data_IF_388893656237
#
_entry.id   IF_388893656237
#
_cell.length_a   1.000
_cell.length_b   1.000
_cell.length_c   1.000
_cell.angle_alpha   90.00
_cell.angle_beta   90.00
_cell.angle_gamma   90.00
#
_symmetry.space_group_name_H-M   'P 1'
#
loop_
_entity.id
_entity.type
_entity.pdbx_description
1 polymer ?
#
# COMPACT_ATOMS: atom_id res chain seq x y z
N UNK A 1 -14.18 1.79 -28.99
CA UNK A 1 -13.58 1.89 -27.47
C UNK A 1 -13.84 1.93 -26.25
N UNK A 2 -14.64 0.94 -25.20
CA UNK A 2 -15.86 1.17 -24.07
C UNK A 2 -14.51 1.03 -23.24
N UNK A 3 -14.54 2.37 -21.84
CA UNK A 3 -14.07 2.69 -20.93
C UNK A 3 -13.60 1.29 -19.66
N UNK A 4 -12.58 0.80 -19.79
CA UNK A 4 -12.13 -0.33 -18.81
C UNK A 4 -12.09 -0.03 -17.56
N UNK A 5 -12.68 1.05 -17.05
CA UNK A 5 -12.95 1.88 -15.85
C UNK A 5 -14.48 1.46 -15.41
N UNK A 6 -15.01 0.24 -15.68
CA UNK A 6 -16.43 0.44 -15.65
C UNK A 6 -16.12 -1.42 -14.68
N UNK A 7 -14.63 -1.94 -14.21
CA UNK A 7 -14.71 -3.10 -13.77
C UNK A 7 -14.09 -3.53 -12.18
N UNK A 8 -13.10 -1.93 -11.93
CA UNK A 8 -13.49 -1.63 -10.44
C UNK A 8 -13.53 -0.55 -10.77
N UNK A 9 -14.31 0.21 -9.38
CA UNK A 9 -14.71 1.31 -9.22
C UNK A 9 -13.35 1.84 -8.41
N UNK A 10 -12.54 2.00 -9.23
CA UNK A 10 -11.04 2.47 -8.98
C UNK A 10 -10.97 3.88 -8.52
N UNK A 11 -11.80 4.36 -7.49
CA UNK A 11 -12.21 5.50 -6.36
C UNK A 11 -10.87 6.15 -5.79
N UNK A 12 -9.91 6.42 -6.46
CA UNK A 12 -8.70 7.22 -5.96
C UNK A 12 -8.95 8.71 -5.71
N UNK A 13 -7.93 9.01 -4.96
CA UNK A 13 -8.11 10.80 -4.13
C UNK A 13 -7.62 11.12 -5.88
N UNK A 14 -8.19 12.43 -5.77
CA UNK A 14 -8.30 13.21 -7.01
C UNK A 14 -6.55 13.76 -7.77
N UNK A 15 -5.93 13.66 -7.07
CA UNK A 15 -4.53 14.24 -7.17
C UNK A 15 -3.57 13.26 -7.77
N UNK A 16 -3.53 11.54 -7.74
CA UNK A 16 -3.30 11.00 -7.65
C UNK A 16 -4.04 10.18 -8.91
N UNK A 17 -5.42 10.26 -9.12
CA UNK A 17 -6.14 10.05 -10.24
C UNK A 17 -5.50 10.83 -11.24
N UNK A 18 -5.33 11.69 -11.42
CA UNK A 18 -4.75 12.89 -12.45
C UNK A 18 -3.42 12.32 -12.36
N UNK A 19 -2.40 11.68 -12.34
CA UNK A 19 -1.18 11.78 -12.29
C UNK A 19 -0.99 10.58 -12.59
N UNK A 20 -1.39 9.48 -12.41
CA UNK A 20 -1.64 8.01 -12.93
C UNK A 20 -2.50 7.56 -14.29
N UNK A 21 -3.36 8.70 -14.53
CA UNK A 21 -4.28 8.26 -15.67
C UNK A 21 -3.72 7.80 -16.90
N UNK A 22 -2.43 7.68 -17.51
CA UNK A 22 -1.87 7.27 -18.48
C UNK A 22 -1.30 5.55 -17.97
N UNK A 23 -1.24 5.37 -16.81
CA UNK A 23 -0.87 4.21 -15.65
C UNK A 23 -2.10 2.98 -16.16
N UNK A 24 -3.50 3.73 -15.75
CA UNK A 24 -4.63 2.63 -15.62
C UNK A 24 -4.91 1.91 -17.23
N UNK A 25 -3.61 3.07 -18.38
CA UNK A 25 -4.43 2.78 -19.91
C UNK A 25 -3.58 1.67 -20.55
N UNK A 26 -2.40 1.46 -19.28
CA UNK A 26 -1.52 0.56 -20.07
C UNK A 26 -2.06 -1.44 -19.97
N UNK A 27 -1.83 -1.83 -21.04
CA UNK A 27 -1.73 -3.46 -20.83
C UNK A 27 -1.46 -4.36 -19.93
N UNK A 28 -0.62 -3.84 -18.92
CA UNK A 28 -0.45 -4.21 -17.52
C UNK A 28 -1.30 -4.48 -16.47
N UNK A 29 -1.73 -3.00 -16.71
CA UNK A 29 -2.51 -2.55 -15.25
C UNK A 29 -4.05 -3.41 -16.05
N UNK A 30 -4.29 -3.60 -16.89
CA UNK A 30 -5.58 -4.44 -17.82
C UNK A 30 -5.69 -5.96 -16.97
N UNK A 31 -4.84 -6.43 -17.28
CA UNK A 31 -4.42 -7.65 -16.55
C UNK A 31 -3.90 -7.65 -15.01
N UNK A 32 -3.40 -6.96 -14.60
CA UNK A 32 -3.45 -6.98 -13.44
C UNK A 32 -5.03 -6.39 -12.65
N UNK A 33 -5.66 -5.64 -13.01
CA UNK A 33 -6.91 -5.74 -12.45
C UNK A 33 -8.00 -6.38 -12.86
N UNK A 34 -7.84 -7.16 -13.99
CA UNK A 34 -8.61 -8.80 -14.32
C UNK A 34 -7.85 -9.73 -13.15
N UNK A 35 -6.76 -10.36 -13.32
CA UNK A 35 -6.44 -10.87 -12.00
C UNK A 35 -6.76 -10.98 -10.67
N UNK A 36 -6.58 -9.64 -10.01
CA UNK A 36 -7.13 -9.10 -9.12
C UNK A 36 -8.55 -9.39 -8.82
N UNK A 37 -9.48 -8.98 -9.58
CA UNK A 37 -10.81 -9.32 -10.15
C UNK A 37 -11.07 -11.03 -9.64
N UNK A 38 -10.72 -11.60 -10.78
CA UNK A 38 -10.50 -13.15 -10.52
C UNK A 38 -10.44 -13.88 -9.29
N UNK A 39 -9.44 -13.46 -8.37
CA UNK A 39 -8.84 -13.30 -7.08
C UNK A 39 -9.73 -13.23 -5.53
N UNK A 40 -11.00 -11.88 -6.10
CA UNK A 40 -11.91 -11.18 -5.19
C UNK A 40 -13.03 -12.29 -5.70
N UNK A 41 -12.98 -12.51 -6.57
CA UNK A 41 -14.57 -13.54 -6.80
C UNK A 41 -14.34 -14.90 -6.60
N UNK A 42 -13.33 -15.52 -6.40
CA UNK A 42 -13.04 -16.58 -6.02
C UNK A 42 -13.56 -17.17 -4.87
N UNK A 43 -14.02 -18.31 -4.57
CA UNK A 43 -14.75 -18.80 -3.37
C UNK A 43 -14.06 -20.02 -2.52
N UNK A 44 -12.58 -20.20 -3.38
CA UNK A 44 -11.50 -21.00 -2.80
C UNK A 44 -10.19 -20.30 -2.04
N UNK A 45 -10.78 -18.79 -2.25
CA UNK A 45 -9.57 -18.04 -1.47
C UNK A 45 -10.12 -16.83 -1.08
N UNK A 46 -9.13 -16.65 0.21
CA UNK A 46 -9.64 -15.16 0.68
C UNK A 46 -8.81 -14.03 0.51
N UNK A 47 -9.08 -12.86 -0.08
CA UNK A 47 -7.98 -11.85 -0.31
C UNK A 47 -7.55 -10.74 0.29
N UNK A 48 -6.65 -10.32 0.89
CA UNK A 48 -6.64 -9.17 1.84
C UNK A 48 -5.93 -7.95 1.20
N UNK A 49 -6.12 -6.56 1.11
CA UNK A 49 -7.12 -5.91 2.36
C UNK A 49 -8.49 -6.13 1.67
N UNK A 50 -9.77 -5.92 1.93
CA UNK A 50 -11.13 -5.50 1.53
C UNK A 50 -10.65 -4.72 0.10
N UNK A 51 -11.31 -5.35 -1.00
CA UNK A 51 -10.93 -4.49 -2.76
C UNK A 51 -11.42 -2.84 -1.82
N UNK A 52 -12.04 -2.19 -1.40
CA UNK A 52 -12.76 -1.05 -0.85
C UNK A 52 -11.39 -0.35 -0.06
N UNK A 53 -10.06 -1.06 0.37
CA UNK A 53 -8.90 -0.79 1.40
C UNK A 53 -7.53 -0.89 0.33
N UNK A 54 -7.99 -1.47 -1.00
CA UNK A 54 -6.66 -1.50 -1.42
C UNK A 54 -5.94 -0.28 -2.06
N UNK A 55 -6.46 0.31 -2.52
CA UNK A 55 -5.58 2.18 -2.64
C UNK A 55 -6.04 2.99 -1.37
N UNK A 56 -5.86 2.69 -0.40
CA UNK A 56 -6.23 3.05 1.08
C UNK A 56 -5.03 3.99 1.13
N UNK A 57 -3.78 3.57 1.34
CA UNK A 57 -2.74 4.41 0.97
C UNK A 57 -2.76 5.80 0.21
N UNK A 58 -3.05 5.66 -1.06
CA UNK A 58 -3.19 6.69 -2.06
C UNK A 58 -4.09 7.71 -1.48
N UNK A 59 -5.58 7.31 -0.91
CA UNK A 59 -6.48 8.04 -0.45
C UNK A 59 -6.12 8.86 0.94
N UNK A 60 -5.92 8.22 1.50
CA UNK A 60 -4.96 8.88 3.17
C UNK A 60 -3.83 9.87 2.68
N UNK A 61 -3.11 9.84 2.05
CA UNK A 61 -1.87 10.66 1.84
C UNK A 61 -2.06 11.03 0.50
N UNK A 62 -2.57 12.54 -0.16
CA UNK A 62 -2.73 12.74 -1.26
C UNK A 62 -1.50 12.98 -1.90
N UNK A 63 -1.02 13.52 -3.08
CA UNK A 63 0.56 13.67 -3.82
C UNK A 63 0.85 14.86 -3.41
N UNK A 64 -0.21 16.08 -3.22
CA UNK A 64 0.63 17.23 -2.79
C UNK A 64 1.30 17.27 -1.50
N UNK A 65 1.10 16.32 -0.70
CA UNK A 65 0.96 16.30 0.75
C UNK A 65 1.96 15.31 0.91
N UNK A 66 2.71 14.19 0.33
CA UNK A 66 3.28 13.48 0.50
C UNK A 66 4.62 14.46 0.58
N UNK A 67 5.44 14.10 2.25
CA UNK A 67 6.87 14.30 2.71
C UNK A 67 7.10 12.69 3.03
N UNK A 68 7.02 11.47 3.31
CA UNK A 68 7.82 10.56 3.08
C UNK A 68 7.43 9.69 2.91
N UNK A 69 7.85 8.86 1.77
CA UNK A 69 7.42 7.09 1.56
C UNK A 69 8.32 6.09 2.80
N UNK A 70 7.42 5.16 2.67
CA UNK A 70 7.71 4.04 3.38
C UNK A 70 7.56 3.07 2.55
N UNK A 71 8.02 1.89 2.37
CA UNK A 71 7.55 0.93 1.11
C UNK A 71 7.37 -0.13 2.02
N UNK A 72 6.51 -1.03 2.20
CA UNK A 72 6.41 -2.22 2.50
C UNK A 72 6.87 -3.65 1.55
N UNK A 73 6.31 -4.80 1.94
CA UNK A 73 6.63 -5.17 1.24
C UNK A 73 5.05 -6.04 0.17
N UNK A 74 4.41 -6.52 1.10
CA UNK A 74 2.75 -7.05 0.44
C UNK A 74 2.10 -7.07 1.59
N UNK A 75 0.52 -6.49 1.60
CA UNK A 75 -0.07 -6.80 2.65
C UNK A 75 -0.15 -8.24 3.64
N UNK A 76 0.10 -8.03 4.95
CA UNK A 76 -0.68 -8.98 6.12
C UNK A 76 -1.45 -10.32 5.69
N UNK A 77 -1.07 -11.14 5.49
CA UNK A 77 -1.41 -12.48 5.17
C UNK A 77 -2.80 -12.68 6.06
N UNK A 78 -2.44 -12.14 7.07
CA UNK A 78 -3.52 -13.08 8.42
C UNK A 78 -4.91 -11.82 8.45
N UNK A 79 -5.60 -12.82 8.64
CA UNK A 79 -7.21 -12.25 8.92
C UNK A 79 -7.27 -10.95 9.72
N UNK A 80 -7.93 -10.22 8.99
CA UNK A 80 -8.15 -8.83 9.95
C UNK A 80 -6.93 -7.99 10.27
N UNK A 81 -5.57 -8.38 9.73
CA UNK A 81 -4.49 -7.49 9.78
C UNK A 81 -4.13 -6.09 9.21
N UNK A 82 -4.16 -6.71 7.60
CA UNK A 82 -4.52 -5.63 6.47
C UNK A 82 -5.07 -4.87 6.22
N UNK A 83 -5.30 -3.51 6.20
CA UNK A 83 -6.54 -2.54 5.98
C UNK A 83 -5.66 -1.69 4.60
N UNK A 84 -4.57 -1.96 4.31
CA UNK A 84 -4.10 -1.01 2.47
C UNK A 84 -3.15 0.12 3.09
N UNK A 85 -2.89 0.65 4.53
CA UNK A 85 -1.35 0.86 4.28
C UNK A 85 -0.48 -0.12 5.35
N UNK A 86 1.13 0.03 4.67
CA UNK A 86 2.29 -0.73 4.89
C UNK A 86 2.56 -0.46 6.35
N UNK A 87 2.62 -2.12 6.92
CA UNK A 87 3.16 -1.79 8.10
C UNK A 87 2.12 -1.86 9.48
N UNK A 88 0.85 -1.36 8.80
CA UNK A 88 -0.22 -1.16 9.54
C UNK A 88 -1.16 -1.81 10.04
N UNK A 89 -1.93 -2.11 11.38
CA UNK A 89 -2.75 -3.10 11.46
C UNK A 89 -4.22 -2.20 12.68
N UNK A 90 -5.78 -2.76 12.01
CA UNK A 90 -6.23 -2.03 12.47
C UNK A 90 -6.40 -1.79 14.54
N UNK A 91 -7.09 -0.94 15.17
CA UNK A 91 -6.88 -0.78 15.94
C UNK A 91 -6.77 -2.12 17.22
N UNK A 92 -7.88 -2.86 17.16
CA UNK A 92 -8.07 -4.02 17.76
C UNK A 92 -6.87 -5.42 17.83
N UNK A 93 -5.98 -5.37 16.64
CA UNK A 93 -5.17 -6.54 16.32
C UNK A 93 -4.08 -6.31 17.48
N UNK A 94 -4.40 -7.39 18.27
CA UNK A 94 -3.20 -7.83 19.13
C UNK A 94 -3.07 -9.69 19.20
N UNK A 95 -1.69 -10.04 19.14
CA UNK A 95 -0.33 -9.23 18.76
C UNK A 95 -0.60 -8.27 18.23
N UNK A 96 0.69 -7.20 17.92
CA UNK A 96 1.38 -6.65 16.84
C UNK A 96 2.60 -7.40 16.15
N UNK A 97 2.18 -7.09 14.97
CA UNK A 97 3.15 -8.02 14.03
C UNK A 97 4.55 -7.20 14.09
N UNK A 98 5.35 -8.70 14.31
CA UNK A 98 6.86 -8.44 14.58
C UNK A 98 7.44 -6.65 14.29
N UNK A 99 7.11 -7.02 12.24
CA UNK A 99 7.77 -5.44 11.62
C UNK A 99 7.34 -4.40 12.70
N UNK A 100 5.64 -4.43 12.96
CA UNK A 100 5.15 -2.74 13.64
C UNK A 100 6.17 -2.61 15.14
N UNK A 101 5.90 -3.54 16.12
CA UNK A 101 6.32 -4.01 17.41
C UNK A 101 7.90 -3.36 17.06
N UNK A 102 8.73 -3.87 16.34
CA UNK A 102 10.26 -3.04 16.02
C UNK A 102 10.30 -2.08 15.95
N UNK A 103 9.57 -1.31 14.77
CA UNK A 103 9.20 0.39 14.63
C UNK A 103 9.01 1.44 15.61
N UNK A 104 7.99 0.19 15.78
CA UNK A 104 7.44 1.38 17.69
C UNK A 104 8.70 1.21 18.73
N UNK A 105 9.19 0.00 19.30
CA UNK A 105 10.52 0.03 19.56
C UNK A 105 11.81 0.73 19.20
N UNK A 106 11.90 1.09 18.14
CA UNK A 106 13.22 2.10 17.78
C UNK A 106 12.73 3.30 18.23
N UNK A 107 11.51 4.10 17.96
CA UNK A 107 11.17 5.29 18.37
C UNK A 107 10.73 5.21 19.43
N UNK A 108 10.78 4.89 20.42
CA UNK A 108 10.91 5.02 21.55
C UNK A 108 12.39 5.05 22.39
N UNK A 109 13.26 3.62 21.36
CA UNK A 109 14.73 3.69 22.47
C UNK A 109 15.25 5.36 21.89
N UNK A 110 15.06 5.11 20.23
CA UNK A 110 15.53 6.64 19.63
C UNK A 110 15.10 8.04 20.06
N UNK A 111 13.46 8.15 19.71
CA UNK A 111 13.06 9.32 20.30
C UNK A 111 12.38 9.80 21.74
N UNK A 112 12.71 8.61 22.78
CA UNK A 112 11.92 8.77 23.29
C UNK A 112 10.10 8.62 23.72
N UNK A 113 9.81 8.39 22.12
CA UNK A 113 8.24 8.66 21.78
C UNK A 113 7.43 7.31 22.59
N UNK A 114 6.53 7.47 23.25
CA UNK A 114 6.26 6.32 24.00
C UNK A 114 5.42 5.02 23.20
N UNK A 115 5.42 4.15 23.79
CA UNK A 115 5.09 3.20 23.07
C UNK A 115 3.03 3.33 22.63
N UNK A 116 2.95 3.32 21.28
CA UNK A 116 1.48 3.45 20.62
C UNK A 116 0.59 2.85 21.15
N UNK A 117 -0.65 2.85 22.07
CA UNK A 117 -1.81 2.11 22.33
C UNK A 117 -2.36 1.03 21.64
N UNK A 118 -2.09 1.23 19.88
CA UNK A 118 -2.48 0.50 18.88
C UNK A 118 -1.56 0.51 17.62
N UNK A 119 -1.64 -0.57 16.87
CA UNK A 119 -0.84 -0.43 15.59
C UNK A 119 -1.86 0.43 14.10
N UNK A 120 -2.46 1.27 14.48
CA UNK A 120 -2.88 1.91 13.44
C UNK A 120 -2.03 3.13 13.12
N UNK A 121 -1.93 3.39 11.81
CA UNK A 121 -0.92 4.51 11.32
C UNK A 121 -1.81 5.34 10.12
N UNK A 122 -3.13 5.53 10.41
CA UNK A 122 -3.73 6.25 9.75
C UNK A 122 -3.44 7.84 10.23
N UNK A 123 -2.68 8.42 10.91
CA UNK A 123 -2.57 9.15 11.57
C UNK A 123 -1.15 9.79 11.14
N UNK A 124 -0.55 9.00 10.52
CA UNK A 124 0.57 8.86 9.55
C UNK A 124 0.74 9.21 8.82
N UNK A 125 -0.28 9.02 7.78
CA UNK A 125 -1.12 8.66 6.72
C UNK A 125 -1.39 10.12 6.48
N UNK A 126 -2.00 10.64 7.74
CA UNK A 126 -2.73 11.87 7.14
C UNK A 126 -2.08 12.96 7.61
N UNK A 127 -0.84 12.95 7.71
CA UNK A 127 0.74 13.97 8.16
C UNK A 127 1.35 14.01 7.09
N UNK A 128 0.94 12.88 5.47
CA UNK A 128 1.75 13.19 4.56
C UNK A 128 3.53 11.98 4.60
N UNK A 129 3.11 10.92 5.20
CA UNK A 129 3.66 9.33 4.99
C UNK A 129 2.49 8.57 4.45
N UNK A 130 3.57 8.51 2.90
CA UNK A 130 2.72 6.96 2.05
C UNK A 130 3.06 5.87 2.63
N UNK A 131 2.20 5.44 2.95
CA UNK A 131 2.64 3.86 3.61
C UNK A 131 2.18 2.69 2.67
N UNK A 132 3.06 2.84 1.29
CA UNK A 132 2.62 1.95 0.42
C UNK A 132 3.54 0.38 0.09
N UNK A 133 3.11 -0.62 -0.03
CA UNK A 133 3.50 -1.60 0.01
C UNK A 133 3.76 -1.92 -1.73
N UNK A 134 4.62 -2.70 -1.82
CA UNK A 134 4.85 -3.21 -3.47
C UNK A 134 4.29 -3.65 -4.10
N UNK A 135 3.23 -4.65 -3.38
CA UNK A 135 2.42 -5.14 -3.58
C UNK A 135 1.39 -5.06 -2.84
N UNK A 136 -0.12 -4.81 -3.72
CA UNK A 136 -1.36 -4.12 -2.67
C UNK A 136 -2.35 -5.47 -2.48
N UNK A 137 -2.01 -6.70 -2.79
CA UNK A 137 -3.43 -7.59 -2.41
C UNK A 137 -2.59 -8.54 -2.18
N UNK A 138 -2.96 -9.74 -1.45
CA UNK A 138 -2.57 -10.88 -1.15
C UNK A 138 -3.73 -11.78 -0.56
N UNK A 139 -2.92 -12.84 -1.14
CA UNK A 139 -3.92 -14.06 -0.23
C UNK A 139 -4.12 -14.72 0.88
N UNK A 140 -5.01 -15.32 1.82
CA UNK A 140 -5.16 -15.30 2.95
C UNK A 140 -4.15 -16.36 3.29
N UNK A 141 -2.98 -16.45 4.80
CA UNK A 141 -2.35 -17.47 4.69
C UNK A 141 -0.93 -17.23 3.93
N UNK A 142 -0.77 -16.36 2.72
CA UNK A 142 -0.06 -16.96 1.41
C UNK A 142 1.07 -15.59 1.33
N UNK A 143 1.71 -15.35 2.32
CA UNK A 143 2.70 -13.99 1.63
C UNK A 143 3.34 -14.20 0.39
N UNK A 144 3.66 -13.30 -0.35
CA UNK A 144 4.21 -12.89 -2.16
C UNK A 144 2.99 -13.43 -3.13
N UNK A 145 1.85 -14.08 -2.49
CA UNK A 145 1.02 -14.87 -3.55
C UNK A 145 0.44 -14.10 -4.29
N UNK A 146 0.31 -12.64 -4.61
CA UNK A 146 0.12 -12.09 -5.88
C UNK A 146 1.82 -11.07 -6.01
N UNK A 147 2.75 -11.71 -5.96
CA UNK A 147 3.95 -10.83 -6.42
C UNK A 147 4.11 -11.29 -8.27
N UNK A 148 4.51 -10.25 -8.82
CA UNK A 148 4.51 -10.51 -10.02
C UNK A 148 3.55 -10.66 -10.82
N UNK A 149 2.54 -10.31 -10.07
CA UNK A 149 1.19 -10.29 -11.20
C UNK A 149 0.94 -8.70 -11.77
N UNK A 150 1.48 -7.90 -11.33
CA UNK A 150 1.70 -6.46 -12.35
C UNK A 150 1.69 -5.38 -10.86
N UNK A 151 1.45 -5.29 -9.93
CA UNK A 151 1.58 -4.15 -9.03
C UNK A 151 2.87 -3.55 -8.75
N UNK A 152 3.98 -4.31 -8.90
CA UNK A 152 5.27 -3.71 -8.52
C UNK A 152 5.39 -2.60 -10.04
N UNK A 153 4.57 -3.15 -10.90
CA UNK A 153 4.80 -1.85 -12.20
C UNK A 153 3.94 -0.47 -11.97
N UNK A 154 2.86 -0.60 -10.69
CA UNK A 154 1.99 0.25 -10.56
C UNK A 154 2.50 1.02 -9.99
N UNK A 155 3.12 0.47 -8.74
CA UNK A 155 3.77 0.34 -7.32
C UNK A 155 5.01 1.71 -7.91
N UNK A 156 5.68 0.81 -8.76
CA UNK A 156 6.82 2.01 -9.74
C UNK A 156 6.69 3.25 -10.41
N UNK A 157 5.44 3.47 -10.60
CA UNK A 157 4.80 4.44 -11.47
C UNK A 157 4.60 5.58 -9.86
N UNK A 158 3.35 5.24 -9.32
CA UNK A 158 3.80 5.72 -7.72
C UNK A 158 4.86 6.51 -7.18
N UNK A 159 5.79 5.42 -7.23
CA UNK A 159 7.03 6.21 -6.59
C UNK A 159 7.70 7.14 -7.63
N UNK A 160 7.79 6.91 -8.82
CA UNK A 160 7.74 7.94 -10.01
C UNK A 160 7.60 8.98 -9.99
N UNK A 161 5.88 8.91 -10.02
CA UNK A 161 5.51 10.09 -9.96
C UNK A 161 5.80 11.32 -8.69
N UNK A 162 5.45 10.61 -7.59
CA UNK A 162 6.17 11.29 -6.22
C UNK A 162 7.59 12.15 -6.42
N UNK A 163 8.80 11.31 -7.62
CA UNK A 163 9.58 11.94 -7.57
C UNK A 163 9.79 12.58 -8.01
N UNK A 164 9.15 12.83 -9.41
CA UNK A 164 8.67 13.90 -10.52
C UNK A 164 7.97 15.33 -10.19
N UNK A 165 7.31 14.91 -9.11
CA UNK A 165 6.34 16.18 -9.05
C UNK A 165 6.71 16.53 -7.45
N UNK A 166 7.35 15.87 -6.54
CA UNK A 166 7.58 16.49 -5.36
C UNK A 166 8.61 16.87 -4.76
N UNK A 167 9.31 17.69 -4.03
CA UNK A 167 10.69 18.49 -3.60
C UNK A 167 10.64 17.74 -2.41
N UNK A 168 12.27 17.67 -1.63
CA UNK A 168 12.56 17.02 -0.72
C UNK A 168 11.50 16.04 0.06
N UNK A 169 11.21 14.64 -0.55
CA UNK A 169 10.27 13.86 -0.28
C UNK A 169 11.76 12.70 0.84
N UNK A 170 11.21 12.39 1.60
CA UNK A 170 12.32 11.32 2.11
C UNK A 170 11.85 9.74 1.91
N UNK A 171 12.66 9.06 1.18
CA UNK A 171 12.28 7.60 0.77
C UNK A 171 12.74 6.91 2.36
N UNK A 172 11.95 5.66 2.62
CA UNK A 172 12.32 4.65 3.48
C UNK A 172 12.41 3.41 3.22
N UNK A 173 13.37 3.17 3.08
CA UNK A 173 13.68 1.75 2.28
C UNK A 173 14.29 0.82 3.13
N UNK A 174 12.82 -0.13 4.00
CA UNK A 174 13.38 -0.92 5.00
C UNK A 174 13.18 -2.01 3.97
N UNK A 175 14.81 -2.81 4.01
CA UNK A 175 14.66 -4.34 3.94
C UNK A 175 15.03 -4.31 1.97
N UNK A 176 15.41 -5.49 2.07
CA UNK A 176 16.70 -5.84 0.55
C UNK A 176 15.58 -5.56 -0.53
N UNK A 177 14.31 -5.44 -0.21
CA UNK A 177 13.45 -5.65 -1.54
C UNK A 177 12.91 -4.38 -1.85
N UNK A 178 12.50 -3.49 -0.84
CA UNK A 178 12.66 -2.11 -1.17
C UNK A 178 13.42 -1.33 -1.45
N UNK A 179 14.96 -1.56 -1.30
CA UNK A 179 15.80 -1.27 -1.42
C UNK A 179 16.09 -1.17 -2.93
N UNK A 180 15.62 -2.30 -3.70
CA UNK A 180 15.68 -2.79 -5.13
C UNK A 180 15.33 -1.71 -5.97
N UNK A 181 14.04 -0.73 -5.56
CA UNK A 181 13.44 0.09 -6.13
C UNK A 181 13.57 1.49 -5.96
N UNK A 182 15.54 1.66 -5.56
CA UNK A 182 15.92 2.88 -5.29
C UNK A 182 16.70 3.17 -6.43
#
# INVERSE_FOLDING_TARGET
MFCIFVLMNVRLESSWHNALQKEFEQPYFEKLIQFVQAEYASHTTTVFPTESQVFRALDLCPLNKVKVVILGQDPYPTRGHAHGLCFSVEEHVRPLPKSLNNIFKELETDLGIPFPPNGNLNRWAEQGVLLLNSVLTVREGHADSHAGKGWELFTDAVIRTVSEQRNGVVYLLWGSKAQKKA
#
